data_IF_515998015699
#
_entry.id   IF_515998015699
#
_cell.length_a   1.000
_cell.length_b   1.000
_cell.length_c   1.000
_cell.angle_alpha   90.00
_cell.angle_beta   90.00
_cell.angle_gamma   90.00
#
_symmetry.space_group_name_H-M   'P 1'
#
loop_
_entity.id
_entity.type
_entity.pdbx_description
1 polymer ?
#
# COMPACT_ATOMS: atom_id res chain seq x y z
N UNK A 1 -10.78 10.94 0.86
CA UNK A 1 -9.47 11.13 1.33
C UNK A 1 -9.40 9.31 1.01
N UNK A 2 -8.05 9.21 -0.34
CA UNK A 2 -8.16 7.57 -0.59
C UNK A 2 -6.66 7.30 -0.52
N UNK A 3 -6.94 6.15 0.68
CA UNK A 3 -5.65 4.93 1.03
C UNK A 3 -5.36 4.25 0.04
N UNK A 4 -4.10 4.00 -0.27
CA UNK A 4 -3.37 3.13 -1.39
C UNK A 4 -2.98 1.70 -0.17
N UNK A 5 -2.90 0.52 -0.18
CA UNK A 5 -2.73 -0.70 0.66
C UNK A 5 -1.90 -1.26 0.06
N UNK A 6 -0.40 -1.52 0.17
CA UNK A 6 0.57 -2.28 -0.89
C UNK A 6 0.23 -3.45 -0.78
N UNK A 7 -0.23 -4.25 -2.19
CA UNK A 7 -0.54 -5.54 -2.00
C UNK A 7 0.26 -6.41 -2.70
N UNK A 8 1.89 -6.46 -2.21
CA UNK A 8 2.40 -6.84 -2.35
C UNK A 8 3.34 -8.01 -1.54
N UNK A 9 2.57 -8.35 -0.34
CA UNK A 9 2.51 -8.92 0.62
C UNK A 9 1.52 -9.12 1.86
N UNK A 10 0.76 -10.19 2.00
CA UNK A 10 -0.12 -10.48 3.53
C UNK A 10 -1.04 -9.42 3.61
N UNK A 11 -2.33 -9.80 4.37
CA UNK A 11 -3.55 -9.27 5.07
C UNK A 11 -4.53 -7.75 4.89
N UNK A 12 -4.44 -7.73 3.20
CA UNK A 12 -4.74 -6.66 2.27
C UNK A 12 -5.95 -6.55 2.76
N UNK A 13 -6.46 -7.55 3.07
CA UNK A 13 -8.30 -7.72 2.82
C UNK A 13 -8.83 -7.02 4.41
N UNK A 14 -8.28 -7.12 5.45
CA UNK A 14 -8.48 -6.94 6.77
C UNK A 14 -8.27 -4.85 6.80
N UNK A 15 -6.93 -4.50 5.82
CA UNK A 15 -6.94 -3.42 6.16
C UNK A 15 -7.78 -2.54 5.24
N UNK A 16 -8.31 -3.16 4.06
CA UNK A 16 -9.34 -2.85 3.02
C UNK A 16 -10.69 -2.47 4.05
N UNK A 17 -10.84 -4.34 4.46
CA UNK A 17 -12.18 -3.42 5.08
C UNK A 17 -12.34 -2.89 6.50
N UNK A 18 -10.90 -2.57 7.43
CA UNK A 18 -11.59 -2.01 8.28
C UNK A 18 -11.46 -0.13 8.15
N UNK A 19 -10.69 0.21 6.73
CA UNK A 19 -10.62 1.42 5.90
C UNK A 19 -12.20 1.78 5.56
N UNK A 20 -12.21 0.90 4.99
CA UNK A 20 -13.89 1.08 4.53
C UNK A 20 -15.06 1.09 5.79
N UNK A 21 -14.95 0.51 6.83
CA UNK A 21 -15.40 0.71 8.26
C UNK A 21 -15.75 1.85 8.47
N UNK A 22 -13.94 2.67 8.92
CA UNK A 22 -14.12 4.04 8.81
C UNK A 22 -13.83 5.09 7.57
N UNK A 23 -14.83 4.67 6.43
CA UNK A 23 -15.67 5.96 5.33
C UNK A 23 -14.82 6.52 4.85
N UNK A 24 -13.11 5.42 4.57
CA UNK A 24 -12.19 5.64 3.74
C UNK A 24 -12.06 5.29 2.22
N UNK A 25 -12.07 6.12 1.26
CA UNK A 25 -12.03 5.27 -0.18
C UNK A 25 -10.43 4.04 -0.41
N UNK A 26 -10.67 2.92 -0.67
CA UNK A 26 -9.05 2.31 -0.42
C UNK A 26 -8.78 1.78 -1.59
N UNK A 27 -7.00 1.63 -2.11
CA UNK A 27 -6.78 1.03 -3.83
C UNK A 27 -5.47 0.67 -3.00
N UNK A 28 -5.64 -1.17 -4.01
CA UNK A 28 -4.44 -1.89 -3.67
C UNK A 28 -3.46 -1.39 -4.64
N UNK A 29 -2.52 -1.31 -4.02
CA UNK A 29 -1.04 -1.17 -4.39
C UNK A 29 -0.13 -1.77 -5.38
N UNK A 30 -0.05 -2.03 -6.36
CA UNK A 30 0.55 -3.10 -7.36
C UNK A 30 2.01 -2.56 -7.89
N UNK A 31 1.67 -0.96 -8.62
CA UNK A 31 2.44 -0.66 -10.00
C UNK A 31 2.39 0.72 -8.96
N UNK A 32 3.44 1.24 -9.72
CA UNK A 32 3.73 3.16 -9.08
C UNK A 32 3.01 3.91 -9.85
N UNK A 33 2.45 3.63 -10.72
CA UNK A 33 1.39 4.73 -11.21
C UNK A 33 -0.22 4.93 -10.37
N UNK A 34 0.06 3.09 -9.68
CA UNK A 34 -1.43 3.35 -8.45
C UNK A 34 -1.07 4.48 -7.20
N UNK A 35 0.32 4.68 -6.88
CA UNK A 35 0.71 5.71 -6.01
C UNK A 35 0.46 7.29 -6.10
N UNK A 36 -0.05 7.85 -8.05
CA UNK A 36 0.01 9.01 -8.14
C UNK A 36 -1.53 9.22 -7.37
N UNK A 37 -2.45 8.41 -7.63
CA UNK A 37 -4.20 8.94 -6.98
C UNK A 37 -4.30 8.13 -5.15
N UNK A 38 -3.43 8.51 -4.55
CA UNK A 38 -3.47 8.48 -2.92
C UNK A 38 -3.33 9.35 -1.92
N UNK A 39 -3.64 9.62 -0.76
CA UNK A 39 -3.62 10.62 -0.36
C UNK A 39 -2.47 9.86 1.04
N UNK A 40 -2.57 8.68 1.34
CA UNK A 40 -1.23 8.15 1.87
C UNK A 40 -1.56 6.50 1.37
N UNK A 41 -0.22 5.86 2.07
CA UNK A 41 0.01 4.58 1.84
C UNK A 41 -0.28 3.56 3.20
N UNK A 42 -0.56 2.52 3.11
CA UNK A 42 -0.67 1.35 4.00
C UNK A 42 0.32 0.67 3.83
N UNK A 43 1.51 0.29 4.78
CA UNK A 43 2.43 -1.08 4.30
C UNK A 43 2.43 -1.99 5.34
N UNK A 44 1.35 -2.97 4.92
CA UNK A 44 0.92 -4.13 5.94
C UNK A 44 2.11 -5.13 6.57
N UNK A 45 2.08 -5.57 7.60
CA UNK A 45 2.80 -6.51 8.47
C UNK A 45 3.13 -7.88 7.50
N UNK A 46 4.54 -7.66 8.54
CA UNK A 46 5.12 -8.97 7.42
C UNK A 46 6.52 -8.90 7.75
N UNK A 47 7.42 -9.40 6.39
CA UNK A 47 9.05 -9.44 6.79
C UNK A 47 9.33 -7.98 6.01
N UNK A 48 9.98 -6.72 6.90
CA UNK A 48 10.84 -5.41 6.53
C UNK A 48 11.69 -5.93 5.39
N UNK A 49 12.08 -6.76 5.66
CA UNK A 49 13.21 -7.17 4.00
C UNK A 49 12.57 -7.71 2.82
N UNK A 50 11.36 -8.12 3.05
CA UNK A 50 10.62 -8.23 1.77
C UNK A 50 9.69 -7.38 1.19
N UNK A 51 9.06 -6.13 2.05
CA UNK A 51 9.02 -5.34 1.94
C UNK A 51 9.83 -4.23 1.32
N UNK A 52 11.26 -4.46 1.80
CA UNK A 52 12.03 -3.40 0.95
C UNK A 52 12.34 -3.83 -0.22
N UNK A 53 12.67 -5.48 -0.60
CA UNK A 53 12.77 -5.91 -1.72
C UNK A 53 11.69 -5.42 -2.48
N UNK A 54 10.58 -5.55 -2.07
CA UNK A 54 9.23 -5.10 -3.19
C UNK A 54 9.13 -4.00 -3.44
N UNK A 55 9.13 -3.18 -2.24
CA UNK A 55 9.42 -1.38 -2.58
C UNK A 55 10.30 -1.04 -3.55
N UNK A 56 11.40 -1.44 -3.67
CA UNK A 56 13.08 -1.15 -4.43
C UNK A 56 12.40 -2.06 -6.36
N UNK A 57 11.73 -3.16 -6.15
CA UNK A 57 11.62 -3.96 -7.34
C UNK A 57 10.65 -2.89 -8.17
N UNK A 58 9.32 -2.39 -7.21
CA UNK A 58 8.56 -1.71 -8.22
C UNK A 58 8.41 -0.24 -8.35
N UNK A 59 10.30 -0.03 -7.75
CA UNK A 59 10.73 1.23 -7.81
C UNK A 59 10.11 2.73 -7.16
N UNK A 60 9.25 2.14 -6.00
CA UNK A 60 8.17 3.11 -5.11
C UNK A 60 9.01 3.54 -4.00
N UNK A 61 10.32 3.15 -3.57
CA UNK A 61 11.31 3.46 -2.53
C UNK A 61 11.68 5.52 -2.71
N UNK A 62 11.51 5.23 -4.06
CA UNK A 62 12.07 7.04 -4.09
C UNK A 62 10.97 8.07 -4.15
N UNK A 63 9.56 7.30 -4.11
CA UNK A 63 8.23 8.24 -4.21
C UNK A 63 8.29 8.51 -2.52
N UNK A 64 8.63 7.79 -2.10
CA UNK A 64 8.04 7.31 -0.46
C UNK A 64 9.17 8.35 0.45
N UNK A 65 10.13 9.10 -0.17
CA UNK A 65 10.74 9.94 0.10
C UNK A 65 10.58 11.37 0.85
#
# INVERSE_FOLDING_TARGET
>A
MKIGILGLQGAVAEHVKMLEQCGVETQVIQTKEDINDIDGLVLPGGESTTMFKLLNKFDLLDDLR
#
